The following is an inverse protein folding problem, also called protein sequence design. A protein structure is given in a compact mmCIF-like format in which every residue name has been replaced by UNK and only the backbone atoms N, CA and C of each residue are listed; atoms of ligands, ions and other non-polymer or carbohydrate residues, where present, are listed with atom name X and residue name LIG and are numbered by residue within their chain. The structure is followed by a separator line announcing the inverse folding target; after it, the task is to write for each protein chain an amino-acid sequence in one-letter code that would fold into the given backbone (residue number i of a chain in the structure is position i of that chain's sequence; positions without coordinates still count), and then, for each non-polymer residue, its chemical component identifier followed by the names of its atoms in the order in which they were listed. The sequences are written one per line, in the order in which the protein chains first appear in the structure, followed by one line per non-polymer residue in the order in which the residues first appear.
data_IF_752077004594
#
_entry.id   IF_752077004594
#
_cell.length_a   1.000
_cell.length_b   1.000
_cell.length_c   1.000
_cell.angle_alpha   90.00
_cell.angle_beta   90.00
_cell.angle_gamma   90.00
#
_symmetry.space_group_name_H-M   'P 1'
#
loop_
_entity.id
_entity.type
_entity.pdbx_description
1 polymer ?
#
# COMPACT_ATOMS: atom_id res chain seq x y z
N UNK A 1 -10.67 12.26 -11.64
CA UNK A 1 -11.09 12.07 -10.05
C UNK A 1 -12.38 11.59 -9.68
N UNK A 2 -13.14 11.89 -10.20
CA UNK A 2 -14.78 11.34 -9.65
C UNK A 2 -14.78 9.80 -10.05
N UNK A 3 -14.15 9.19 -11.53
CA UNK A 3 -14.28 7.95 -12.09
C UNK A 3 -14.05 7.00 -10.63
N UNK A 4 -13.07 7.37 -9.88
CA UNK A 4 -12.39 6.51 -8.86
C UNK A 4 -13.98 6.18 -8.19
N UNK A 5 -14.45 7.23 -7.62
CA UNK A 5 -15.26 7.37 -7.13
C UNK A 5 -16.67 6.28 -7.56
N UNK A 6 -17.06 6.89 -8.60
CA UNK A 6 -18.01 6.05 -9.56
C UNK A 6 -17.93 4.50 -9.37
N UNK A 7 -16.51 4.17 -9.69
CA UNK A 7 -16.41 2.53 -9.84
C UNK A 7 -16.22 2.13 -8.23
N UNK A 8 -16.16 2.81 -7.48
CA UNK A 8 -16.04 2.39 -6.37
C UNK A 8 -17.91 2.06 -6.04
N UNK A 9 -18.40 3.08 -6.15
CA UNK A 9 -19.84 3.25 -5.66
C UNK A 9 -20.57 1.97 -6.53
N UNK A 10 -20.06 1.60 -7.80
CA UNK A 10 -20.69 0.33 -8.78
C UNK A 10 -20.92 -0.70 -8.13
N UNK A 11 -19.25 -0.89 -7.86
CA UNK A 11 -18.94 -2.06 -7.42
C UNK A 11 -19.53 -2.12 -5.52
N UNK A 12 -19.81 -1.09 -4.75
CA UNK A 12 -20.28 -1.53 -3.64
C UNK A 12 -22.08 -2.00 -3.94
N UNK A 13 -22.28 -1.30 -4.74
CA UNK A 13 -24.37 -1.52 -5.08
C UNK A 13 -23.82 -2.82 -5.84
N UNK A 14 -22.77 -3.53 -6.43
CA UNK A 14 -23.44 -4.85 -6.80
C UNK A 14 -22.73 -5.78 -5.72
N UNK A 15 -22.00 -5.65 -5.05
CA UNK A 15 -21.72 -6.70 -3.80
C UNK A 15 -22.75 -6.12 -3.15
N UNK A 16 -23.70 -5.17 -2.47
CA UNK A 16 -24.84 -5.22 -1.94
C UNK A 16 -25.91 -6.13 -2.59
N UNK A 17 -26.09 -5.89 -4.32
CA UNK A 17 -27.15 -6.67 -4.77
C UNK A 17 -26.94 -8.28 -4.45
N UNK A 18 -25.38 -8.44 -4.53
CA UNK A 18 -24.72 -9.81 -4.54
C UNK A 18 -25.27 -10.61 -3.36
N UNK A 19 -24.98 -9.76 -2.53
CA UNK A 19 -25.17 -10.09 -0.51
C UNK A 19 -27.08 -10.60 -0.35
N UNK A 20 -27.46 -9.40 -1.26
CA UNK A 20 -28.80 -9.53 -0.63
C UNK A 20 -29.69 -10.63 -1.26
N UNK A 21 -29.47 -11.21 -2.96
CA UNK A 21 -29.94 -12.56 -3.68
C UNK A 21 -29.41 -13.15 -3.53
N UNK A 22 -28.12 -13.19 -2.83
CA UNK A 22 -27.15 -14.59 -2.78
C UNK A 22 -27.41 -15.32 -0.57
N UNK A 23 -28.52 -14.59 -0.36
CA UNK A 23 -29.03 -14.79 1.34
C UNK A 23 -28.74 -16.33 1.27
N UNK A 24 -28.74 -17.47 0.41
CA UNK A 24 -29.20 -18.61 0.73
C UNK A 24 -27.89 -19.05 1.93
N UNK A 25 -28.51 -19.85 2.63
CA UNK A 25 -27.51 -20.43 3.63
C UNK A 25 -26.38 -21.07 2.96
N UNK A 26 -25.48 -21.05 3.40
CA UNK A 26 -24.56 -21.69 2.92
C UNK A 26 -23.62 -22.53 4.25
N UNK A 27 -23.13 -23.99 3.95
CA UNK A 27 -22.63 -24.77 4.69
C UNK A 27 -21.18 -24.54 4.49
N UNK A 28 -19.79 -24.23 5.17
CA UNK A 28 -18.45 -24.61 5.08
C UNK A 28 -18.14 -25.26 6.13
N UNK A 29 -17.57 -26.38 5.00
CA UNK A 29 -16.59 -27.47 5.85
C UNK A 29 -15.56 -26.96 5.58
N UNK A 30 -14.86 -26.96 6.88
CA UNK A 30 -13.00 -27.03 6.79
C UNK A 30 -12.47 -27.62 7.93
N UNK A 31 -11.35 -28.93 7.38
CA UNK A 31 -10.85 -29.62 7.87
C UNK A 31 -11.52 -30.31 9.19
N UNK A 32 -11.59 -29.61 10.33
CA UNK A 32 -12.54 -30.66 11.72
C UNK A 32 -13.24 -29.35 12.01
N UNK A 33 -13.56 -28.37 11.96
CA UNK A 33 -15.08 -27.45 11.91
C UNK A 33 -15.88 -27.36 10.36
N UNK A 34 -16.91 -26.86 11.22
CA UNK A 34 -18.20 -26.55 10.43
C UNK A 34 -18.92 -25.01 10.63
N UNK A 35 -19.24 -24.54 9.27
CA UNK A 35 -20.21 -23.04 9.91
C UNK A 35 -21.13 -23.33 8.90
N UNK A 36 -22.37 -23.71 9.69
CA UNK A 36 -23.85 -23.82 9.62
C UNK A 36 -24.35 -22.21 9.35
N UNK A 37 -25.03 -22.10 8.45
CA UNK A 37 -26.34 -20.85 7.83
C UNK A 37 -25.90 -19.77 7.95
N UNK A 38 -24.04 -19.41 7.41
CA UNK A 38 -23.89 -18.77 7.01
C UNK A 38 -23.92 -17.70 5.61
N UNK A 39 -24.49 -16.68 5.40
CA UNK A 39 -24.57 -16.12 3.87
C UNK A 39 -23.69 -16.56 3.08
N UNK A 40 -23.68 -16.57 1.97
CA UNK A 40 -22.90 -17.08 0.46
C UNK A 40 -21.91 -16.12 0.30
N UNK A 41 -22.49 -14.74 0.75
CA UNK A 41 -21.35 -13.53 0.51
C UNK A 41 -20.88 -12.73 1.64
N UNK A 42 -21.62 -13.45 2.85
CA UNK A 42 -20.05 -13.34 4.07
C UNK A 42 -19.25 -13.73 3.40
N UNK A 43 -19.00 -15.11 3.48
CA UNK A 43 -18.71 -16.16 3.26
C UNK A 43 -16.99 -15.55 2.13
N UNK A 44 -17.82 -14.98 0.92
CA UNK A 44 -16.95 -14.42 -0.12
C UNK A 44 -16.03 -13.17 0.05
N UNK A 45 -17.11 -12.37 0.80
CA UNK A 45 -16.34 -11.11 1.00
C UNK A 45 -15.62 -10.98 2.14
N UNK A 46 -15.38 -12.26 3.09
CA UNK A 46 -14.48 -12.38 3.41
C UNK A 46 -13.30 -12.98 3.72
N UNK A 47 -13.29 -13.67 2.17
CA UNK A 47 -12.19 -14.53 1.79
C UNK A 47 -11.42 -13.61 0.76
N UNK A 48 -11.80 -12.30 -0.15
CA UNK A 48 -11.71 -11.45 -0.73
C UNK A 48 -11.18 -10.36 0.63
N UNK A 49 -11.58 -10.26 1.72
CA UNK A 49 -10.82 -9.09 2.39
C UNK A 49 -9.39 -9.71 3.10
N UNK A 50 -9.46 -11.40 3.38
CA UNK A 50 -8.64 -12.10 3.82
C UNK A 50 -7.18 -11.98 3.23
N UNK A 51 -7.58 -12.37 1.53
CA UNK A 51 -6.69 -12.06 0.12
C UNK A 51 -6.01 -10.18 0.50
N UNK A 52 -6.89 -9.60 0.36
CA UNK A 52 -6.40 -8.52 0.31
C UNK A 52 -5.56 -7.95 1.40
N UNK A 53 -5.93 -8.32 2.29
CA UNK A 53 -4.95 -7.79 3.51
C UNK A 53 -3.57 -8.87 3.71
N UNK A 54 -3.95 -10.41 3.62
CA UNK A 54 -2.33 -11.21 3.35
C UNK A 54 -1.42 -10.57 2.15
N UNK A 55 -2.07 -10.27 1.00
CA UNK A 55 -1.37 -9.51 -0.05
C UNK A 55 -0.65 -7.57 -0.04
N UNK A 56 -1.78 -7.05 0.76
CA UNK A 56 -2.02 -5.63 0.63
C UNK A 56 -0.85 -5.49 1.94
N UNK A 57 -0.99 -6.12 3.42
CA UNK A 57 -0.09 -5.83 4.14
C UNK A 57 1.49 -5.80 3.86
N UNK A 58 2.26 -7.66 3.09
CA UNK A 58 3.42 -7.39 2.68
C UNK A 58 4.10 -6.15 2.00
N UNK A 59 3.32 -5.98 0.83
CA UNK A 59 4.02 -4.95 -0.58
C UNK A 59 3.33 -3.32 -0.10
N UNK A 60 2.78 -3.16 1.45
CA UNK A 60 2.18 -2.23 2.17
C UNK A 60 3.92 -1.73 2.72
N UNK A 61 4.37 -2.41 3.72
CA UNK A 61 5.24 -2.54 4.43
C UNK A 61 6.71 -2.19 3.62
N UNK A 62 6.79 -3.29 2.88
CA UNK A 62 8.17 -2.67 1.77
C UNK A 62 8.19 -1.65 0.91
N UNK A 63 7.02 -1.21 0.12
CA UNK A 63 6.80 -0.06 -0.80
C UNK A 63 6.81 1.36 0.54
N UNK A 64 6.99 1.20 2.25
CA UNK A 64 7.19 2.44 3.32
C UNK A 64 8.78 2.04 3.13
N UNK A 65 9.45 0.86 3.03
CA UNK A 65 10.94 0.78 3.29
C UNK A 65 11.34 0.74 2.19
N UNK A 66 10.79 0.81 0.98
CA UNK A 66 11.49 1.60 -0.39
C UNK A 66 11.32 3.41 0.22
N UNK A 67 10.56 3.56 0.32
CA UNK A 67 10.40 5.20 0.43
C UNK A 67 10.99 5.86 1.47
N UNK A 68 11.03 4.90 2.44
CA UNK A 68 12.41 5.33 4.01
C UNK A 68 13.91 5.16 2.97
N UNK A 69 14.10 4.54 2.35
CA UNK A 69 15.20 4.37 1.67
C UNK A 69 15.90 5.38 0.60
N UNK A 70 14.74 5.73 -0.37
CA UNK A 70 15.15 6.45 -1.06
C UNK A 70 15.25 8.01 -0.41
N UNK A 71 14.78 8.57 0.66
CA UNK A 71 14.68 9.52 1.63
C UNK A 71 16.01 9.62 1.89
N UNK A 72 16.44 8.51 2.30
CA UNK A 72 17.72 8.38 3.37
C UNK A 72 19.24 8.35 2.51
N UNK A 73 18.78 8.23 0.80
CA UNK A 73 20.28 7.80 -0.24
C UNK A 73 20.05 9.40 -0.76
N UNK A 74 18.70 10.72 -0.81
CA UNK A 74 18.56 11.73 -1.13
C UNK A 74 19.38 12.45 -0.20
N UNK A 75 19.02 12.53 1.43
CA UNK A 75 19.87 13.02 2.35
C UNK A 75 21.60 12.59 2.47
N UNK A 76 21.75 11.34 1.86
CA UNK A 76 23.27 10.93 1.51
C UNK A 76 24.04 11.86 0.60
N UNK A 77 23.17 12.07 -0.19
CA UNK A 77 23.64 12.70 -1.64
C UNK A 77 23.93 14.29 -1.23
N UNK A 78 22.91 14.74 -0.66
CA UNK A 78 22.89 16.51 -0.46
C UNK A 78 24.01 16.71 0.56
N UNK A 79 24.42 15.59 1.34
CA UNK A 79 25.25 15.74 2.37
C UNK A 79 26.92 15.56 1.96
N UNK A 80 27.19 14.73 1.07
CA UNK A 80 27.74 14.50 0.24
C UNK A 80 28.14 15.47 -0.95
N UNK A 81 27.25 16.37 -1.49
CA UNK A 81 27.33 17.34 -2.18
C UNK A 81 27.94 18.37 -1.66
N UNK A 82 27.53 18.84 -0.20
CA UNK A 82 27.91 20.06 0.54
C UNK A 82 29.22 19.94 1.14
N UNK A 83 30.12 18.67 1.28
CA UNK A 83 31.28 18.44 1.49
C UNK A 83 32.18 18.86 0.54
N UNK A 84 31.68 18.05 -1.11
CA UNK A 84 32.30 18.62 -2.28
C UNK A 84 32.63 20.03 -2.75
N UNK A 85 31.24 20.68 -2.28
CA UNK A 85 31.12 22.07 -2.78
C UNK A 85 32.57 22.85 -1.59
N UNK A 86 32.50 22.46 -0.29
CA UNK A 86 33.56 22.98 0.81
C UNK A 86 34.87 22.94 0.42
N UNK A 87 34.92 21.37 -0.02
CA UNK A 87 36.36 21.24 -0.61
C UNK A 87 36.91 22.26 -1.49
N UNK A 88 35.66 22.35 -2.91
CA UNK A 88 36.20 23.22 -3.71
C UNK A 88 36.32 24.78 -3.84
N UNK A 89 35.63 25.18 -2.11
CA UNK A 89 35.45 26.51 -1.95
C UNK A 89 36.85 26.80 -1.54
N UNK A 90 37.62 25.56 -0.67
CA UNK A 90 39.01 25.88 0.47
C UNK A 90 40.01 26.04 -0.69
N UNK A 91 39.59 25.44 -1.77
CA UNK A 91 40.92 25.37 -3.32
C UNK A 91 41.18 26.83 -3.93
N UNK A 92 39.96 27.94 -3.55
CA UNK A 92 40.31 29.28 -4.16
C UNK A 92 41.57 29.98 -3.88
N UNK A 93 42.12 30.11 -4.58
CA UNK A 93 43.35 30.89 -4.41
C UNK A 93 43.02 32.32 -3.74
N UNK A 94 43.59 32.37 -2.52
CA UNK A 94 43.47 33.57 -1.80
C UNK A 94 43.49 35.06 -2.96
N UNK A 95 42.61 36.28 -2.56
CA UNK A 95 42.72 37.20 -3.29
C UNK A 95 43.87 38.05 -3.19
N UNK A 96 44.74 38.37 -4.17
CA UNK A 96 46.01 38.75 -4.36
C UNK A 96 45.44 40.94 -4.03
N UNK A 97 46.17 40.34 -2.93
CA UNK A 97 46.35 42.07 -2.19
C UNK A 97 47.04 42.72 -3.20
N UNK A 98 46.56 42.96 -3.82
CA UNK A 98 47.60 44.69 -5.01
C UNK A 98 47.83 45.76 -4.28
#
# INVERSE_FOLDING_TARGET
MGYKYVFVAVLASAITVFALQNSAPASIRFLFWSLQAIPLATVILVSVAAGIVLAGVPLWFERWRLRARVRSLETRLTAAEALLGEHDRGAAPPPSVA
#
